data_IF_104198644988
#
_entry.id   IF_104198644988
#
_cell.length_a   1.000
_cell.length_b   1.000
_cell.length_c   1.000
_cell.angle_alpha   90.00
_cell.angle_beta   90.00
_cell.angle_gamma   90.00
#
_symmetry.space_group_name_H-M   'P 1'
#
loop_
_entity.id
_entity.type
_entity.pdbx_description
1 polymer ?
#
# COMPACT_ATOMS: atom_id res chain seq x y z
N UNK A 1 16.68 17.07 35.11
CA UNK A 1 17.37 18.35 34.13
C UNK A 1 18.55 17.22 33.72
N UNK A 2 18.90 16.56 33.35
CA UNK A 2 19.73 16.38 31.71
C UNK A 2 19.10 15.97 30.22
N UNK A 3 18.93 17.09 29.54
CA UNK A 3 18.47 17.32 28.52
C UNK A 3 19.68 16.80 27.69
N UNK A 4 20.53 16.03 26.80
CA UNK A 4 21.27 15.44 26.14
C UNK A 4 20.31 15.63 24.58
N UNK A 5 20.81 16.58 23.88
CA UNK A 5 19.95 17.24 22.46
C UNK A 5 20.61 16.01 21.52
N UNK A 6 20.05 15.18 20.77
CA UNK A 6 19.53 14.98 19.16
C UNK A 6 18.86 15.16 19.20
N UNK A 7 17.49 16.20 18.55
CA UNK A 7 16.66 16.07 17.84
C UNK A 7 16.79 15.40 16.02
N UNK A 8 16.99 13.90 16.16
CA UNK A 8 16.75 13.28 15.01
C UNK A 8 15.73 12.92 15.32
N UNK A 9 13.68 12.72 14.99
CA UNK A 9 12.91 12.66 15.31
C UNK A 9 12.95 10.87 15.47
N UNK A 10 12.88 10.41 16.72
CA UNK A 10 12.36 8.82 16.18
C UNK A 10 11.25 8.59 16.18
N UNK A 11 11.65 7.67 14.78
CA UNK A 11 10.29 7.06 14.66
C UNK A 11 9.92 6.12 15.37
N UNK A 12 8.90 6.60 15.99
CA UNK A 12 8.67 4.85 17.43
C UNK A 12 7.57 4.41 16.88
N UNK A 13 7.83 3.21 15.89
CA UNK A 13 6.69 2.59 15.06
C UNK A 13 6.20 1.63 16.41
N UNK A 14 5.55 1.76 16.85
CA UNK A 14 4.02 0.96 17.53
C UNK A 14 3.33 0.26 16.84
N UNK A 15 3.20 -1.16 16.39
CA UNK A 15 1.85 -1.72 15.76
C UNK A 15 1.10 -1.51 16.79
N UNK A 16 0.01 -1.12 16.40
CA UNK A 16 -1.25 -0.98 16.89
C UNK A 16 -2.23 -2.54 15.80
N UNK A 17 -3.78 -2.18 16.45
CA UNK A 17 -4.26 -3.84 16.22
C UNK A 17 -5.07 -3.15 14.63
N UNK A 18 -5.16 -2.14 14.37
CA UNK A 18 -5.56 -1.63 13.36
C UNK A 18 -4.61 -1.93 11.80
N UNK A 19 -2.91 -1.87 12.17
CA UNK A 19 -1.90 -1.99 11.17
C UNK A 19 -2.31 -2.93 11.11
N UNK A 20 -2.09 -4.38 11.79
CA UNK A 20 -2.29 -5.55 11.87
C UNK A 20 -3.24 -5.94 11.19
N UNK A 21 -4.56 -5.48 11.16
CA UNK A 21 -5.73 -5.53 10.53
C UNK A 21 -5.31 -5.17 9.00
N UNK A 22 -4.77 -4.43 8.71
CA UNK A 22 -4.48 -3.88 7.52
C UNK A 22 -3.42 -4.31 6.30
N UNK A 23 -2.70 -4.98 7.33
CA UNK A 23 -2.09 -6.11 6.91
C UNK A 23 -2.65 -7.35 6.56
N UNK A 24 -3.42 -7.95 7.36
CA UNK A 24 -4.24 -8.98 6.79
C UNK A 24 -5.22 -8.78 5.70
N UNK A 25 -5.81 -7.77 5.63
CA UNK A 25 -6.74 -7.23 4.39
C UNK A 25 -6.08 -7.23 3.31
N UNK A 26 -4.85 -6.37 2.98
CA UNK A 26 -4.24 -6.17 1.56
C UNK A 26 -3.82 -7.42 1.10
N UNK A 27 -3.03 -8.23 2.31
CA UNK A 27 -2.54 -9.42 2.03
C UNK A 27 -3.70 -10.57 1.02
N UNK A 28 -4.95 -10.64 1.51
CA UNK A 28 -5.73 -11.80 1.27
C UNK A 28 -6.28 -10.72 -0.26
N UNK A 29 -6.33 -9.12 -0.01
CA UNK A 29 -6.84 -8.90 -1.28
C UNK A 29 -5.62 -8.98 -2.93
N UNK A 30 -4.04 -9.03 -2.23
CA UNK A 30 -2.96 -9.46 -2.98
C UNK A 30 -3.25 -11.03 -3.41
N UNK A 31 -3.87 -11.77 -2.71
CA UNK A 31 -3.95 -13.12 -2.92
C UNK A 31 -5.00 -13.84 -3.95
N UNK A 32 -5.96 -12.92 -3.50
CA UNK A 32 -6.86 -13.10 -4.59
C UNK A 32 -6.92 -12.54 -6.05
N UNK A 33 -6.19 -11.23 -5.86
CA UNK A 33 -5.48 -10.87 -7.52
C UNK A 33 -4.80 -11.64 -8.09
N UNK A 34 -3.64 -12.73 -7.35
CA UNK A 34 -2.60 -13.34 -7.90
C UNK A 34 -3.04 -14.74 -8.07
N UNK A 35 -4.48 -14.88 -7.72
CA UNK A 35 -4.91 -16.49 -7.86
C UNK A 35 -4.51 -17.02 -9.01
N UNK A 36 -4.55 -18.46 -9.24
CA UNK A 36 -4.60 -19.38 -10.21
C UNK A 36 -5.89 -19.08 -11.17
N UNK A 37 -7.05 -18.24 -10.70
CA UNK A 37 -7.71 -18.31 -11.03
C UNK A 37 -7.78 -17.02 -12.49
N UNK A 38 -7.00 -16.41 -11.75
CA UNK A 38 -7.39 -14.74 -12.68
C UNK A 38 -6.39 -14.94 -13.81
N UNK A 39 -7.22 -14.41 -14.88
CA UNK A 39 -6.93 -14.23 -15.96
C UNK A 39 -5.30 -14.17 -16.77
N UNK A 40 -4.85 -13.11 -15.45
CA UNK A 40 -3.00 -12.83 -15.77
C UNK A 40 -2.34 -13.78 -14.58
N UNK A 41 -2.61 -14.39 -14.36
CA UNK A 41 -1.78 -15.57 -13.14
C UNK A 41 -0.31 -15.61 -13.61
N UNK A 42 -0.59 -16.75 -15.35
CA UNK A 42 0.82 -17.01 -16.19
C UNK A 42 1.57 -15.90 -16.09
N UNK A 43 1.12 -14.67 -16.54
CA UNK A 43 2.18 -13.75 -16.30
C UNK A 43 2.91 -13.16 -15.38
N UNK A 44 2.79 -13.99 -13.64
CA UNK A 44 3.25 -13.45 -12.51
C UNK A 44 3.63 -14.23 -11.95
N UNK A 45 5.07 -14.53 -11.70
CA UNK A 45 5.38 -15.44 -11.12
C UNK A 45 5.00 -15.93 -9.82
N UNK A 46 5.97 -16.79 -9.03
CA UNK A 46 5.65 -17.58 -7.72
C UNK A 46 5.96 -16.00 -7.03
N UNK A 47 4.76 -16.08 -5.93
CA UNK A 47 4.94 -15.08 -4.58
C UNK A 47 5.49 -15.97 -3.27
N UNK A 48 6.50 -15.43 -2.65
CA UNK A 48 7.04 -15.14 -1.90
C UNK A 48 6.55 -14.83 -0.71
N UNK A 49 5.31 -15.35 0.00
CA UNK A 49 4.80 -15.17 1.14
C UNK A 49 5.10 -13.95 2.25
N UNK A 50 6.29 -14.75 3.00
CA UNK A 50 6.94 -13.91 3.98
C UNK A 50 7.52 -12.66 3.12
N UNK A 51 8.26 -12.07 1.95
CA UNK A 51 8.72 -11.29 1.40
C UNK A 51 6.98 -10.04 1.07
N UNK A 52 6.36 -10.42 0.52
CA UNK A 52 5.01 -10.04 0.56
C UNK A 52 4.20 -9.59 1.70
N UNK A 53 4.74 -10.17 3.20
CA UNK A 53 3.66 -9.58 4.61
C UNK A 53 4.84 -8.62 4.62
N UNK A 54 6.13 -8.89 4.65
CA UNK A 54 7.30 -7.68 4.66
C UNK A 54 6.74 -6.25 4.00
N UNK A 55 6.72 -6.12 3.02
CA UNK A 55 6.36 -5.25 1.90
C UNK A 55 5.01 -4.80 2.70
N UNK A 56 4.43 -5.43 2.97
CA UNK A 56 3.11 -4.75 3.29
C UNK A 56 2.96 -4.08 4.79
N UNK A 57 3.68 -4.60 5.19
CA UNK A 57 4.06 -3.57 6.11
C UNK A 57 4.70 -2.58 6.46
N UNK A 58 5.30 -2.40 5.48
CA UNK A 58 6.50 -1.16 5.18
C UNK A 58 5.31 -0.62 4.61
N UNK A 59 4.29 -0.87 3.68
CA UNK A 59 3.56 0.20 2.77
C UNK A 59 2.47 0.54 4.15
N UNK A 60 1.95 -0.15 5.12
CA UNK A 60 1.16 0.13 6.29
C UNK A 60 1.60 0.87 6.75
N UNK A 61 2.87 1.10 7.38
CA UNK A 61 3.59 1.80 7.96
C UNK A 61 4.07 3.45 7.09
N UNK A 62 4.04 3.48 6.05
CA UNK A 62 4.23 4.19 5.16
C UNK A 62 2.89 5.30 5.50
N UNK A 63 1.97 4.54 4.89
CA UNK A 63 0.48 5.14 4.54
C UNK A 63 -0.18 5.64 5.94
N UNK A 64 -0.02 5.09 7.04
CA UNK A 64 -0.15 5.64 8.59
C UNK A 64 0.38 6.84 8.53
N UNK A 65 1.53 6.82 8.70
CA UNK A 65 2.31 7.94 8.72
C UNK A 65 1.84 9.26 7.63
N UNK A 66 1.61 9.00 6.33
CA UNK A 66 0.73 9.67 5.56
C UNK A 66 -0.29 10.66 6.28
N UNK A 67 -0.95 9.42 6.18
CA UNK A 67 -2.64 9.67 7.26
C UNK A 67 -2.59 10.64 8.32
N UNK A 68 -1.85 10.10 8.98
CA UNK A 68 -1.86 10.72 10.44
C UNK A 68 -0.95 12.30 10.51
N UNK A 69 0.13 12.47 9.77
CA UNK A 69 1.13 13.83 9.41
C UNK A 69 0.91 14.65 8.53
N UNK A 70 0.22 14.23 7.42
CA UNK A 70 0.38 15.11 6.43
C UNK A 70 -1.36 14.79 5.28
N UNK A 71 -1.85 14.10 5.67
CA UNK A 71 -3.25 13.56 4.90
C UNK A 71 -4.55 13.58 5.35
N UNK A 72 -4.87 14.71 6.47
CA UNK A 72 -6.50 14.16 7.14
C UNK A 72 -7.29 13.33 6.67
N UNK A 73 -7.71 11.70 6.78
CA UNK A 73 -8.62 11.40 6.23
C UNK A 73 -9.83 11.38 6.92
N UNK A 74 -10.96 12.30 6.02
CA UNK A 74 -12.12 12.30 6.75
C UNK A 74 -13.24 11.49 6.63
N UNK A 75 -13.34 11.09 5.29
CA UNK A 75 -14.15 10.57 4.37
C UNK A 75 -13.39 9.45 3.21
N UNK A 76 -14.33 8.13 2.95
CA UNK A 76 -13.74 7.19 2.26
C UNK A 76 -12.99 7.96 0.61
N UNK A 77 -13.75 9.01 0.44
CA UNK A 77 -13.44 9.99 -0.89
C UNK A 77 -11.78 10.18 -0.89
N UNK A 78 -11.32 10.85 0.45
CA UNK A 78 -9.38 11.58 0.76
C UNK A 78 -9.02 10.14 0.45
N UNK A 79 -9.80 9.00 1.50
CA UNK A 79 -8.36 7.34 1.28
C UNK A 79 -8.36 7.40 -0.42
N UNK A 80 -9.78 7.51 -1.35
CA UNK A 80 -9.74 7.06 -2.42
C UNK A 80 -8.73 8.15 -3.34
N UNK A 81 -8.45 9.17 -3.18
CA UNK A 81 -8.22 10.45 -3.63
C UNK A 81 -6.55 10.17 -3.44
N UNK A 82 -6.12 9.71 -1.95
CA UNK A 82 -4.62 9.87 -1.87
C UNK A 82 -4.45 8.78 -2.34
N UNK A 83 -5.00 7.45 -2.42
CA UNK A 83 -4.37 6.13 -3.21
C UNK A 83 -4.63 6.04 -4.76
N UNK A 84 -5.73 6.90 -5.37
CA UNK A 84 -4.92 7.61 -7.07
C UNK A 84 -3.68 8.08 -7.10
N UNK A 85 -3.53 8.94 -6.15
CA UNK A 85 -2.07 9.82 -6.12
C UNK A 85 -0.66 8.74 -6.25
N UNK A 86 -0.97 7.47 -5.08
CA UNK A 86 0.00 6.94 -5.27
C UNK A 86 -0.06 6.10 -6.47
N UNK A 87 -1.09 5.44 -7.02
CA UNK A 87 -0.90 4.30 -7.93
C UNK A 87 -0.95 5.56 -9.27
N UNK A 88 -1.10 6.94 -9.54
CA UNK A 88 -0.23 7.53 -10.79
C UNK A 88 1.42 7.44 -10.47
N UNK A 89 1.46 7.94 -9.10
CA UNK A 89 2.90 7.80 -8.78
C UNK A 89 3.67 6.64 -9.32
N UNK A 90 3.39 5.39 -9.14
CA UNK A 90 3.33 4.23 -9.32
C UNK A 90 3.76 4.27 -11.09
N UNK A 91 2.07 4.45 -11.75
CA UNK A 91 2.37 4.64 -12.88
C UNK A 91 3.55 5.57 -13.73
N UNK A 92 3.74 6.33 -13.13
CA UNK A 92 4.91 7.57 -13.75
C UNK A 92 6.11 6.53 -13.57
N UNK A 93 6.26 5.59 -12.47
CA UNK A 93 7.78 5.15 -12.67
C UNK A 93 7.69 3.94 -13.26
N UNK A 94 6.96 3.61 -13.20
CA UNK A 94 6.45 2.13 -13.77
C UNK A 94 6.31 2.29 -16.06
N UNK A 95 5.95 3.41 -15.99
CA UNK A 95 5.75 3.87 -17.51
C UNK A 95 7.21 3.43 -18.11
N UNK A 96 8.35 4.02 -17.87
CA UNK A 96 9.04 3.67 -18.59
C UNK A 96 9.95 2.56 -18.86
N UNK A 97 9.48 1.92 -18.24
CA UNK A 97 9.59 -0.06 -18.31
C UNK A 97 8.75 -0.30 -19.41
N UNK A 98 7.74 0.16 -19.65
CA UNK A 98 6.55 -0.51 -20.03
C UNK A 98 6.16 -0.19 -21.98
N UNK A 99 7.23 1.11 -22.34
CA UNK A 99 7.09 1.84 -23.38
C UNK A 99 7.95 1.27 -24.43
N UNK A 100 8.24 0.01 -23.71
CA UNK A 100 9.74 -0.76 -25.18
C UNK A 100 9.00 -1.89 -25.47
N UNK A 101 7.41 -2.48 -24.86
CA UNK A 101 6.76 -3.42 -25.31
C UNK A 101 5.50 -3.61 -25.01
N UNK A 102 4.77 -2.95 -26.55
CA UNK A 102 3.07 -2.96 -26.48
C UNK A 102 2.43 -4.07 -25.82
N UNK A 103 2.52 -5.30 -26.03
CA UNK A 103 2.05 -5.95 -25.20
C UNK A 103 1.85 -5.96 -23.47
N UNK A 104 2.43 -5.12 -23.13
CA UNK A 104 2.66 -5.22 -21.37
C UNK A 104 1.59 -3.72 -20.99
N UNK A 105 0.75 -3.33 -21.95
CA UNK A 105 0.21 -2.47 -21.90
C UNK A 105 -0.80 -2.35 -20.57
N UNK A 106 -2.13 -3.39 -20.90
CA UNK A 106 -2.86 -4.06 -20.21
C UNK A 106 -2.87 -4.36 -18.71
N UNK A 107 -1.52 -5.43 -18.83
CA UNK A 107 -0.46 -5.42 -17.35
C UNK A 107 -0.03 -4.36 -16.90
N UNK A 108 0.19 -2.98 -17.36
CA UNK A 108 0.58 -2.02 -16.74
C UNK A 108 -0.98 -1.06 -15.93
N UNK A 109 -1.97 -1.01 -16.68
CA UNK A 109 -3.24 -0.82 -16.11
C UNK A 109 -3.78 -1.54 -15.26
N UNK A 110 -3.37 -2.90 -15.12
CA UNK A 110 -3.85 -4.15 -14.01
C UNK A 110 -2.71 -3.82 -12.55
N UNK A 111 -1.59 -3.34 -13.02
CA UNK A 111 -0.60 -3.28 -12.08
C UNK A 111 -0.69 -1.99 -11.19
N UNK A 112 -0.99 -1.04 -11.66
CA UNK A 112 -1.69 0.52 -11.44
C UNK A 112 -3.04 0.46 -10.58
N UNK A 113 -3.57 -0.18 -11.29
CA UNK A 113 -5.40 -0.28 -10.32
C UNK A 113 -4.97 -1.53 -9.17
N UNK A 114 -4.26 -2.45 -8.83
CA UNK A 114 -3.77 -3.22 -8.08
C UNK A 114 -3.08 -2.20 -6.69
N UNK A 115 -2.17 -1.55 -7.45
CA UNK A 115 -1.66 -0.82 -6.57
C UNK A 115 -2.38 0.54 -5.69
N UNK A 116 -3.56 1.05 -6.73
CA UNK A 116 -4.66 2.23 -6.22
C UNK A 116 -5.76 1.06 -4.59
N UNK A 117 -5.88 0.01 -5.23
CA UNK A 117 -6.48 -1.03 -4.38
C UNK A 117 -6.46 -1.39 -3.39
N UNK A 118 -4.67 -1.68 -3.32
CA UNK A 118 -3.59 -1.89 -2.12
C UNK A 118 -3.76 -0.95 -1.57
N UNK A 119 -3.89 0.46 -1.61
CA UNK A 119 -3.69 1.58 -0.76
C UNK A 119 -4.55 2.19 -0.15
N UNK A 120 -5.97 1.66 -1.19
CA UNK A 120 -7.21 2.12 -0.53
C UNK A 120 -7.57 1.48 0.40
N UNK A 121 -7.54 -0.06 0.57
CA UNK A 121 -7.61 -0.85 1.27
C UNK A 121 -7.44 -0.72 2.54
N UNK A 122 -5.46 -0.59 2.44
CA UNK A 122 -5.05 0.43 4.03
C UNK A 122 -5.60 1.44 4.43
N UNK A 123 -5.69 1.98 3.48
CA UNK A 123 -5.76 3.69 4.39
C UNK A 123 -7.71 3.88 4.51
N UNK A 124 -8.74 2.85 4.25
CA UNK A 124 -9.47 2.46 4.49
C UNK A 124 -9.84 1.64 5.76
N UNK A 125 -9.47 0.53 6.11
CA UNK A 125 -8.76 -0.15 7.14
C UNK A 125 -8.56 0.64 8.35
N UNK A 126 -7.20 1.72 8.29
CA UNK A 126 -6.78 2.48 8.84
C UNK A 126 -7.57 3.43 9.66
N UNK A 127 -8.57 4.37 8.57
CA UNK A 127 -9.16 5.01 9.25
C UNK A 127 -10.70 4.13 9.76
N UNK A 128 -10.82 3.07 9.42
CA UNK A 128 -12.68 2.45 9.93
C UNK A 128 -11.90 1.87 11.07
N UNK A 129 -10.69 1.30 11.17
CA UNK A 129 -10.36 0.68 12.87
C UNK A 129 -9.44 1.86 13.56
N UNK A 130 -9.46 2.96 13.36
CA UNK A 130 -8.99 3.95 14.06
C UNK A 130 -8.99 4.19 15.85
N UNK A 131 -10.38 3.49 16.26
CA UNK A 131 -10.60 2.87 17.81
C UNK A 131 -9.46 2.02 18.01
N UNK A 132 -8.64 0.93 17.46
CA UNK A 132 -7.61 0.06 17.35
C UNK A 132 -6.49 0.75 17.97
N UNK A 133 -5.82 1.87 17.70
CA UNK A 133 -4.81 2.49 17.56
C UNK A 133 -3.92 3.00 18.93
#
# INVERSE_FOLDING_TARGET
>A
LVQLGNKMGGINIRFSMSMIIAIVAVEIMNTLFFTHYTPWYHYIGHRYLFTAIVCDAIVVVILKYIKDNKWTIRKWEDAATLSLWIALLYAGFHAPYVVYDPFTGSHFILTVFHKFCMSFVILYVLDHFKHYD
#
